data_IF_432160020848
#
_entry.id   IF_432160020848
#
_cell.length_a   1.000
_cell.length_b   1.000
_cell.length_c   1.000
_cell.angle_alpha   90.00
_cell.angle_beta   90.00
_cell.angle_gamma   90.00
#
_symmetry.space_group_name_H-M   'P 1'
#
loop_
_entity.id
_entity.type
_entity.pdbx_description
1 polymer ?
#
# COMPACT_ATOMS: atom_id res chain seq x y z
N UNK A 1 -22.53 -2.97 8.10
CA UNK A 1 -22.36 -3.66 7.14
C UNK A 1 -22.43 -5.12 6.97
N UNK A 2 -23.08 -6.14 6.27
CA UNK A 2 -23.51 -7.34 6.30
C UNK A 2 -22.15 -8.29 5.87
N UNK A 3 -21.40 -9.34 6.57
CA UNK A 3 -20.13 -10.00 5.96
C UNK A 3 -20.60 -9.97 4.52
N UNK A 4 -21.40 -10.76 4.22
CA UNK A 4 -21.29 -11.30 2.69
C UNK A 4 -21.09 -9.76 1.59
N UNK A 5 -22.32 -8.88 1.79
CA UNK A 5 -22.33 -7.34 1.09
C UNK A 5 -20.48 -6.78 1.15
N UNK A 6 -20.02 -7.30 2.25
CA UNK A 6 -18.50 -6.52 2.21
C UNK A 6 -17.62 -7.30 1.19
N UNK A 7 -17.67 -8.78 1.78
CA UNK A 7 -16.86 -9.39 0.61
C UNK A 7 -17.36 -9.57 -0.87
N UNK A 8 -18.70 -9.02 -1.33
CA UNK A 8 -18.81 -8.72 -2.65
C UNK A 8 -18.71 -7.40 -3.32
N UNK A 9 -18.71 -6.26 -2.42
CA UNK A 9 -18.27 -4.67 -3.08
C UNK A 9 -16.72 -4.28 -2.41
N UNK A 10 -16.25 -5.22 -1.46
CA UNK A 10 -14.55 -5.56 -1.90
C UNK A 10 -14.21 -5.13 -3.03
N UNK A 11 -12.99 -4.26 -3.07
CA UNK A 11 -12.07 -3.72 -4.33
C UNK A 11 -10.63 -2.75 -3.73
N UNK A 12 -10.01 -2.86 -5.01
CA UNK A 12 -8.68 -2.67 -4.74
C UNK A 12 -8.74 -0.58 -5.26
N UNK A 13 -8.70 0.03 -3.69
CA UNK A 13 -9.20 1.67 -4.28
C UNK A 13 -8.07 2.12 -4.41
N UNK A 14 -7.93 3.10 -5.73
CA UNK A 14 -7.02 3.32 -6.46
C UNK A 14 -6.67 5.18 -6.44
N UNK A 15 -8.10 5.24 -6.37
CA UNK A 15 -8.65 6.79 -6.89
C UNK A 15 -9.43 7.22 -5.70
N UNK A 16 -8.83 8.69 -5.06
CA UNK A 16 -9.91 8.88 -3.54
C UNK A 16 -9.61 10.24 -4.05
N UNK A 17 -11.59 10.48 -2.82
CA UNK A 17 -11.71 12.01 -3.06
C UNK A 17 -10.11 13.20 -2.26
N UNK A 18 -10.58 14.35 -2.25
CA UNK A 18 -9.87 15.30 -1.88
C UNK A 18 -10.21 15.78 -0.43
N UNK A 19 -11.26 14.85 0.00
CA UNK A 19 -12.39 14.86 1.41
C UNK A 19 -11.27 14.94 2.40
N UNK A 20 -11.04 15.60 3.53
CA UNK A 20 -10.24 15.49 4.43
C UNK A 20 -11.19 14.63 5.51
N UNK A 21 -10.22 13.53 5.63
CA UNK A 21 -10.39 12.18 7.00
C UNK A 21 -10.54 13.19 7.78
N UNK A 22 -12.35 12.73 8.91
CA UNK A 22 -12.61 13.37 10.29
C UNK A 22 -11.63 12.34 10.93
N UNK A 23 -11.24 12.70 12.35
CA UNK A 23 -10.33 12.17 13.06
C UNK A 23 -10.97 11.26 13.93
N UNK A 24 -12.16 10.89 14.17
CA UNK A 24 -12.79 10.18 14.69
C UNK A 24 -12.91 8.82 14.32
N UNK A 25 -13.29 9.20 12.67
CA UNK A 25 -13.26 8.24 11.59
C UNK A 25 -11.66 7.83 11.04
N UNK A 26 -10.95 8.06 11.61
CA UNK A 26 -9.66 7.64 11.47
C UNK A 26 -9.48 6.68 12.74
N UNK A 27 -9.69 7.49 13.85
CA UNK A 27 -9.68 6.76 15.15
C UNK A 27 -10.48 5.38 15.40
N UNK A 28 -11.46 4.96 14.83
CA UNK A 28 -12.74 4.14 14.72
C UNK A 28 -11.97 3.60 13.95
N UNK A 29 -11.30 3.55 12.75
CA UNK A 29 -10.27 2.64 11.62
C UNK A 29 -9.31 2.33 12.26
N UNK A 30 -8.53 3.08 13.63
CA UNK A 30 -7.13 2.35 13.54
C UNK A 30 -7.37 1.46 15.16
N UNK A 31 -8.58 1.54 15.85
CA UNK A 31 -9.07 1.13 17.24
C UNK A 31 -9.45 -0.62 16.05
N UNK A 32 -10.39 -0.57 14.73
CA UNK A 32 -10.71 -2.16 14.69
C UNK A 32 -8.95 -2.67 13.89
N UNK A 33 -8.38 -2.01 13.60
CA UNK A 33 -6.87 -2.74 12.98
C UNK A 33 -6.42 -3.35 14.15
N UNK A 34 -5.97 -2.78 15.06
CA UNK A 34 -5.63 -3.76 16.47
C UNK A 34 -5.96 -5.00 16.40
N UNK A 35 -7.02 -5.43 16.00
CA UNK A 35 -7.51 -6.64 15.97
C UNK A 35 -7.19 -7.71 15.01
N UNK A 36 -6.45 -6.94 13.46
CA UNK A 36 -5.40 -7.93 12.81
C UNK A 36 -4.81 -8.70 13.43
N UNK A 37 -4.76 -9.93 12.98
CA UNK A 37 -3.94 -11.31 13.24
C UNK A 37 -2.28 -11.08 13.05
N UNK A 38 -1.75 -11.25 13.28
CA UNK A 38 -0.30 -11.21 13.84
C UNK A 38 0.42 -12.62 14.31
N UNK A 39 1.96 -12.95 13.46
CA UNK A 39 2.29 -13.93 13.59
C UNK A 39 3.10 -14.40 15.30
N UNK A 40 2.25 -15.38 15.77
CA UNK A 40 2.21 -15.60 17.67
C UNK A 40 2.01 -14.76 18.51
N UNK A 41 0.88 -13.64 17.83
CA UNK A 41 -0.27 -12.91 18.07
C UNK A 41 0.70 -11.82 19.48
N UNK A 42 1.79 -11.59 18.28
CA UNK A 42 3.16 -10.70 19.22
C UNK A 42 2.92 -9.43 19.12
N UNK A 43 1.68 -8.69 18.38
CA UNK A 43 0.79 -7.45 17.95
C UNK A 43 2.13 -6.84 17.76
N UNK A 44 3.39 -6.77 17.62
CA UNK A 44 4.14 -6.17 16.71
C UNK A 44 4.14 -4.96 15.36
N UNK A 45 2.99 -4.60 15.41
CA UNK A 45 2.37 -3.63 14.34
C UNK A 45 2.65 -2.21 14.91
N UNK A 46 3.48 -1.32 14.21
CA UNK A 46 3.86 -0.17 14.88
C UNK A 46 2.99 1.08 13.49
N UNK A 47 1.70 1.37 13.72
CA UNK A 47 1.26 2.61 12.60
C UNK A 47 2.02 4.09 12.73
N UNK A 48 2.48 4.23 11.54
CA UNK A 48 2.33 5.84 11.24
C UNK A 48 1.61 6.57 10.64
N UNK A 49 0.71 7.64 11.07
CA UNK A 49 0.00 8.44 10.35
C UNK A 49 0.70 9.63 9.63
N UNK A 50 0.59 9.51 8.30
CA UNK A 50 1.29 10.95 7.47
C UNK A 50 -0.05 11.70 6.96
N UNK A 51 -0.17 12.68 7.32
CA UNK A 51 -0.59 14.26 6.83
C UNK A 51 -0.04 14.97 6.01
N UNK A 52 0.99 15.70 6.76
CA UNK A 52 1.73 16.30 5.79
C UNK A 52 2.07 16.53 4.60
N UNK A 53 1.39 17.29 3.43
CA UNK A 53 1.74 16.99 2.15
C UNK A 53 3.42 16.93 1.17
N UNK A 54 3.89 17.01 2.44
CA UNK A 54 5.45 17.83 1.99
C UNK A 54 5.98 15.95 2.19
N UNK A 55 5.93 15.34 3.54
CA UNK A 55 6.18 14.12 3.80
C UNK A 55 5.42 12.75 2.60
N UNK A 56 4.10 13.33 2.61
CA UNK A 56 3.66 12.52 1.55
C UNK A 56 4.11 12.65 -0.21
N UNK A 57 4.54 14.15 -0.65
CA UNK A 57 6.02 13.77 -1.54
C UNK A 57 6.74 13.17 -1.88
N UNK A 58 7.47 13.15 -0.54
CA UNK A 58 9.06 12.37 -0.24
C UNK A 58 8.74 11.22 -0.46
N UNK A 59 7.76 10.38 0.61
CA UNK A 59 7.64 8.82 0.22
C UNK A 59 6.83 8.58 -1.37
N UNK A 60 6.26 9.43 -1.91
CA UNK A 60 5.99 9.17 -3.51
C UNK A 60 7.23 9.17 -4.34
N UNK A 61 7.78 10.31 -3.87
CA UNK A 61 9.10 10.60 -4.93
C UNK A 61 9.74 9.45 -4.34
N UNK A 62 10.35 8.73 -3.26
CA UNK A 62 11.04 7.42 -3.22
C UNK A 62 10.54 6.33 -3.62
N UNK A 63 9.33 5.82 -3.67
CA UNK A 63 8.55 5.06 -4.58
C UNK A 63 8.43 4.89 -5.91
N UNK A 64 8.96 5.90 -6.61
CA UNK A 64 9.00 6.20 -7.91
C UNK A 64 10.28 5.02 -8.69
N UNK A 65 11.36 5.04 -8.35
CA UNK A 65 12.19 4.24 -9.01
C UNK A 65 11.89 3.03 -8.63
N UNK A 66 11.25 2.21 -7.65
CA UNK A 66 10.45 0.75 -7.60
C UNK A 66 9.29 0.48 -8.73
N UNK A 67 8.39 1.65 -8.66
CA UNK A 67 7.44 1.51 -9.53
C UNK A 67 8.05 1.43 -11.43
N UNK A 68 9.17 2.39 -11.74
CA UNK A 68 9.75 2.33 -13.20
C UNK A 68 10.06 1.06 -13.12
N UNK A 69 10.52 0.76 -12.30
CA UNK A 69 11.23 -0.96 -12.20
C UNK A 69 10.33 -1.84 -12.79
N UNK A 70 9.30 -2.36 -11.68
CA UNK A 70 8.13 -2.43 -11.69
C UNK A 70 7.66 -2.76 -13.17
N UNK A 71 7.03 -1.44 -14.25
CA UNK A 71 6.60 -1.08 -15.05
C UNK A 71 7.44 -1.98 -16.07
N UNK A 72 8.76 -2.08 -16.17
CA UNK A 72 9.57 -2.23 -16.97
C UNK A 72 10.25 -3.90 -16.84
N UNK A 73 9.88 -4.43 -16.01
CA UNK A 73 9.65 -6.28 -15.97
C UNK A 73 8.51 -6.12 -16.25
N UNK A 74 7.22 -5.90 -16.38
CA UNK A 74 6.02 -6.26 -17.48
C UNK A 74 6.46 -6.05 -18.47
N UNK A 75 7.24 -5.13 -19.24
CA UNK A 75 7.22 -4.84 -20.16
C UNK A 75 7.92 -5.49 -21.19
N UNK A 76 8.79 -6.05 -20.69
CA UNK A 76 9.95 -6.94 -21.23
C UNK A 76 9.53 -8.42 -20.62
N UNK A 77 8.39 -9.21 -20.27
CA UNK A 77 7.64 -10.33 -19.70
C UNK A 77 8.17 -10.59 -18.75
N UNK A 78 9.33 -10.00 -18.07
CA UNK A 78 9.56 -10.56 -16.50
C UNK A 78 8.58 -10.59 -15.82
N UNK A 79 8.61 -11.44 -14.68
CA UNK A 79 7.90 -11.93 -13.20
C UNK A 79 8.39 -11.05 -12.34
N UNK A 80 8.04 -9.76 -11.87
CA UNK A 80 8.47 -9.04 -10.59
C UNK A 80 8.96 -9.61 -9.49
N UNK A 81 6.91 -10.37 -9.29
CA UNK A 81 6.99 -11.14 -8.13
C UNK A 81 8.12 -12.53 -7.73
N UNK A 82 9.05 -12.99 -8.73
CA UNK A 82 10.08 -14.31 -8.76
C UNK A 82 11.44 -13.69 -8.74
N UNK A 83 11.81 -12.10 -9.33
CA UNK A 83 13.09 -12.12 -9.54
C UNK A 83 13.75 -11.23 -8.62
N UNK A 84 14.99 -11.88 -8.01
CA UNK A 84 15.52 -11.50 -6.87
C UNK A 84 17.14 -10.89 -7.29
N UNK A 85 17.50 -11.56 -8.55
CA UNK A 85 18.47 -11.03 -9.11
C UNK A 85 18.02 -10.04 -9.92
N UNK A 86 19.62 -9.44 -10.25
CA UNK A 86 19.03 -8.15 -11.43
C UNK A 86 19.02 -8.94 -12.83
N UNK A 87 17.87 -8.15 -13.24
CA UNK A 87 17.41 -8.31 -14.54
C UNK A 87 17.55 -7.81 -15.58
N UNK A 88 16.88 -7.62 -17.25
CA UNK A 88 17.35 -6.74 -18.43
C UNK A 88 16.52 -5.57 -17.84
N UNK A 89 15.55 -5.48 -17.17
CA UNK A 89 15.22 -4.38 -16.65
C UNK A 89 15.48 -3.04 -15.83
N UNK A 90 16.36 -3.70 -14.99
CA UNK A 90 17.18 -3.20 -14.03
C UNK A 90 18.58 -2.30 -15.23
N UNK A 91 18.80 -2.67 -16.10
CA UNK A 91 19.12 -1.65 -17.40
C UNK A 91 18.48 -1.11 -18.11
N UNK A 92 17.50 -0.98 -18.55
CA UNK A 92 16.33 -0.54 -18.80
C UNK A 92 16.25 1.05 -18.14
N UNK A 93 16.06 1.13 -16.60
CA UNK A 93 15.83 1.83 -15.94
C UNK A 93 16.72 2.73 -15.70
#
# INVERSE_FOLDING_TARGET
MELFEAMRTTFSAREYTSDPLPDDVLFEILDNARFAPSGGNRQGVHITIVRNQTTKKTLSDLAIPAAKRYIAQINLGENPWNSASPTAADEAT
#
